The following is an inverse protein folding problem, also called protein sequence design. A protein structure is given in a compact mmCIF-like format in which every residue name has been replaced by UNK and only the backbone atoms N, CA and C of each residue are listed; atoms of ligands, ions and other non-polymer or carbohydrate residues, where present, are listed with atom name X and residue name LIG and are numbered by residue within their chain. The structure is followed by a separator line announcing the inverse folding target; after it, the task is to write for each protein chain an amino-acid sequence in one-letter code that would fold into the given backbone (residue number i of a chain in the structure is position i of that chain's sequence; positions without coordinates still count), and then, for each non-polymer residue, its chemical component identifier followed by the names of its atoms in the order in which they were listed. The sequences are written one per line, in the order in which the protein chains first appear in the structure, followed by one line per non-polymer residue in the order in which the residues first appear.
data_IF_140905285932
#
_entry.id   IF_140905285932
#
_cell.length_a   1.000
_cell.length_b   1.000
_cell.length_c   1.000
_cell.angle_alpha   90.00
_cell.angle_beta   90.00
_cell.angle_gamma   90.00
#
_symmetry.space_group_name_H-M   'P 1'
#
loop_
_entity.id
_entity.type
_entity.pdbx_description
1 polymer ?
#
# COMPACT_ATOMS: atom_id res chain seq x y z
N UNK A 1 4.62 -26.31 -15.79
CA UNK A 1 4.08 -25.05 -15.39
C UNK A 1 4.41 -24.76 -14.21
N UNK A 2 4.91 -25.92 -13.26
CA UNK A 2 5.12 -26.07 -12.13
C UNK A 2 6.59 -25.43 -11.83
N UNK A 3 7.30 -25.44 -12.54
CA UNK A 3 8.80 -25.17 -12.41
C UNK A 3 8.91 -23.57 -13.03
N UNK A 4 7.84 -23.19 -13.78
CA UNK A 4 8.11 -21.41 -13.94
C UNK A 4 7.46 -20.28 -12.46
N UNK A 5 7.19 -21.37 -11.49
CA UNK A 5 6.61 -20.30 -10.10
C UNK A 5 7.94 -19.88 -9.55
N UNK A 6 8.71 -20.72 -9.25
CA UNK A 6 10.50 -20.20 -8.65
C UNK A 6 10.72 -19.25 -9.46
N UNK A 7 11.61 -19.49 -10.68
CA UNK A 7 12.21 -18.80 -11.75
C UNK A 7 11.08 -17.41 -12.04
N UNK A 8 10.17 -17.73 -12.69
CA UNK A 8 9.65 -16.60 -12.96
C UNK A 8 8.74 -15.53 -11.79
N UNK A 9 8.88 -15.95 -10.48
CA UNK A 9 8.79 -14.65 -9.86
C UNK A 9 10.13 -13.96 -9.24
N UNK A 10 11.14 -14.37 -9.57
CA UNK A 10 12.28 -14.05 -9.50
C UNK A 10 12.75 -12.68 -10.79
N UNK A 11 12.46 -13.18 -11.92
CA UNK A 11 12.24 -12.03 -12.72
C UNK A 11 11.21 -11.09 -12.61
N UNK A 12 10.14 -11.06 -11.85
CA UNK A 12 8.65 -10.42 -12.05
C UNK A 12 9.02 -9.28 -11.09
N UNK A 13 9.97 -8.88 -10.55
CA UNK A 13 10.49 -8.58 -9.09
C UNK A 13 11.24 -7.53 -9.09
N UNK A 14 12.08 -7.52 -9.97
CA UNK A 14 13.70 -7.42 -10.39
C UNK A 14 13.49 -5.41 -10.39
N UNK A 15 14.21 -4.64 -9.41
CA UNK A 15 14.46 -3.16 -10.01
C UNK A 15 16.07 -3.14 -10.70
N UNK A 16 16.24 -2.09 -10.95
CA UNK A 16 17.23 -1.94 -11.49
C UNK A 16 18.74 -2.15 -10.93
N UNK A 17 18.66 -2.23 -9.59
CA UNK A 17 19.73 -2.79 -8.78
C UNK A 17 20.31 -4.23 -9.38
N UNK A 18 19.62 -4.90 -10.24
CA UNK A 18 20.00 -6.35 -10.18
C UNK A 18 20.53 -6.00 -11.92
N UNK A 19 20.29 -4.78 -12.68
CA UNK A 19 21.23 -4.82 -14.07
C UNK A 19 22.65 -5.36 -13.84
N UNK A 20 23.15 -5.56 -12.86
CA UNK A 20 24.71 -5.78 -12.01
C UNK A 20 24.89 -7.37 -12.28
N UNK A 21 23.70 -8.39 -12.20
CA UNK A 21 23.47 -9.09 -12.66
C UNK A 21 22.97 -10.16 -13.44
N UNK A 22 22.70 -9.22 -14.15
CA UNK A 22 22.02 -9.98 -15.46
C UNK A 22 23.24 -10.78 -16.67
N UNK A 23 24.66 -10.40 -16.46
CA UNK A 23 25.63 -11.22 -17.56
C UNK A 23 25.60 -12.17 -16.78
N UNK A 24 25.63 -12.55 -15.70
CA UNK A 24 25.15 -14.01 -14.59
C UNK A 24 24.07 -15.11 -14.91
N UNK A 25 23.31 -14.41 -15.12
CA UNK A 25 21.53 -14.90 -15.19
C UNK A 25 22.36 -15.52 -17.00
N UNK A 26 22.46 -14.34 -18.03
CA UNK A 26 22.42 -14.86 -19.40
C UNK A 26 23.61 -16.21 -19.08
N UNK A 27 24.84 -16.54 -18.54
CA UNK A 27 25.72 -17.11 -18.76
C UNK A 27 25.34 -18.71 -18.11
N UNK A 28 23.91 -18.55 -17.36
CA UNK A 28 23.58 -19.58 -16.86
C UNK A 28 22.22 -20.20 -17.80
N UNK A 29 21.73 -19.62 -18.26
CA UNK A 29 20.92 -20.11 -19.21
C UNK A 29 21.86 -20.56 -20.44
N UNK A 30 22.90 -19.84 -20.76
CA UNK A 30 23.64 -20.10 -22.11
C UNK A 30 23.58 -21.86 -21.48
N UNK A 31 24.15 -21.94 -19.82
CA UNK A 31 24.94 -23.59 -19.90
C UNK A 31 24.00 -24.03 -19.63
N UNK A 32 22.92 -24.05 -19.07
CA UNK A 32 21.79 -24.95 -19.43
C UNK A 32 20.92 -25.33 -20.70
N UNK A 33 21.59 -24.16 -21.29
CA UNK A 33 20.67 -24.71 -22.91
C UNK A 33 19.36 -24.40 -23.07
N UNK A 34 18.78 -22.95 -21.74
CA UNK A 34 17.28 -22.30 -22.02
C UNK A 34 17.55 -21.20 -22.62
N UNK A 35 16.15 -20.95 -23.10
CA UNK A 35 15.86 -19.90 -24.03
C UNK A 35 15.90 -18.81 -23.19
N UNK A 36 16.46 -17.71 -23.38
CA UNK A 36 16.40 -16.37 -22.25
C UNK A 36 15.45 -15.81 -22.45
N UNK A 37 14.64 -15.67 -21.11
CA UNK A 37 13.56 -14.57 -20.97
C UNK A 37 13.74 -12.80 -21.66
N UNK A 38 12.73 -12.83 -21.99
CA UNK A 38 12.94 -11.22 -21.94
C UNK A 38 13.15 -10.77 -20.25
N UNK A 39 13.97 -9.62 -20.51
CA UNK A 39 14.22 -8.95 -18.77
C UNK A 39 13.65 -7.42 -18.78
N UNK A 40 12.70 -7.14 -18.23
CA UNK A 40 12.39 -5.41 -17.74
C UNK A 40 13.12 -5.40 -16.28
N UNK A 41 13.75 -4.16 -16.26
CA UNK A 41 13.73 -3.90 -15.16
C UNK A 41 13.33 -2.50 -14.60
N UNK A 42 12.64 -2.33 -13.75
CA UNK A 42 11.89 -1.27 -13.25
C UNK A 42 12.88 -0.82 -12.40
N UNK A 43 12.77 0.78 -12.26
CA UNK A 43 13.30 1.78 -12.08
C UNK A 43 13.03 1.83 -10.35
N UNK A 44 13.84 2.07 -9.33
CA UNK A 44 13.48 2.45 -7.86
C UNK A 44 12.51 3.33 -7.89
N UNK A 45 12.01 3.66 -6.40
CA UNK A 45 10.78 4.33 -6.16
C UNK A 45 11.78 5.67 -5.30
N UNK A 46 11.69 6.59 -5.40
CA UNK A 46 12.80 7.66 -4.94
C UNK A 46 11.88 8.37 -3.63
N UNK A 47 12.68 8.89 -2.94
CA UNK A 47 11.93 9.69 -1.89
C UNK A 47 11.78 11.17 -2.96
N UNK A 48 11.33 12.06 -1.87
CA UNK A 48 11.23 14.20 -2.73
C UNK A 48 13.10 14.36 -2.34
N UNK A 49 13.52 13.99 -1.81
CA UNK A 49 14.91 13.98 -1.61
C UNK A 49 15.91 13.68 -2.66
N UNK A 50 15.04 12.67 -3.55
CA UNK A 50 16.10 11.84 -4.55
C UNK A 50 16.70 10.83 -4.00
N UNK A 51 16.47 10.68 -2.92
CA UNK A 51 17.08 9.16 -1.98
C UNK A 51 16.38 7.97 -2.06
N UNK A 52 16.76 6.90 -2.05
CA UNK A 52 15.98 5.46 -2.37
C UNK A 52 14.98 5.30 -1.23
N UNK A 53 14.00 5.23 -1.90
CA UNK A 53 13.00 4.84 -0.85
C UNK A 53 13.05 3.59 0.23
N UNK A 54 13.35 3.74 1.79
CA UNK A 54 13.76 3.06 2.35
C UNK A 54 12.62 2.74 3.75
N UNK A 55 12.56 1.51 4.04
CA UNK A 55 11.43 1.04 5.62
C UNK A 55 12.00 2.12 6.49
N UNK A 56 13.40 2.71 6.61
CA UNK A 56 13.52 3.78 7.76
C UNK A 56 13.09 5.09 7.48
N UNK A 57 13.00 5.47 6.71
CA UNK A 57 11.87 6.95 6.44
C UNK A 57 10.90 6.58 5.98
N UNK A 58 10.18 5.95 5.52
CA UNK A 58 8.73 5.49 4.68
C UNK A 58 8.36 4.44 4.81
N UNK A 59 7.05 4.15 5.49
CA UNK A 59 6.51 2.84 5.39
C UNK A 59 6.25 2.55 4.25
N UNK A 60 6.81 1.07 4.01
CA UNK A 60 6.89 0.66 2.64
C UNK A 60 5.85 -0.93 2.18
N UNK A 61 5.65 -0.72 3.58
CA UNK A 61 4.03 -2.39 3.60
C UNK A 61 3.26 -1.33 3.47
N UNK A 62 3.05 -2.40 2.44
CA UNK A 62 1.52 -2.53 2.06
C UNK A 62 0.29 -2.65 3.24
N UNK A 63 0.55 -3.17 4.20
CA UNK A 63 -0.58 -3.25 5.60
C UNK A 63 -0.42 -2.11 5.99
N UNK A 64 0.73 -1.10 6.19
CA UNK A 64 0.64 -0.05 6.81
C UNK A 64 -0.31 0.65 5.97
N UNK A 65 -0.68 0.86 4.89
CA UNK A 65 -1.61 1.83 4.20
C UNK A 65 -2.71 1.03 4.05
N UNK A 66 -3.17 -0.08 4.42
CA UNK A 66 -4.33 -1.06 4.60
C UNK A 66 -5.02 -0.33 6.10
N UNK A 67 -4.10 -0.51 7.09
CA UNK A 67 -4.31 -0.11 8.49
C UNK A 67 -4.60 1.24 8.40
N UNK A 68 -3.88 2.60 7.67
CA UNK A 68 -4.20 3.58 7.17
C UNK A 68 -5.49 4.06 6.65
N UNK A 69 -6.45 3.50 6.27
CA UNK A 69 -7.47 3.20 5.09
C UNK A 69 -7.65 3.46 4.08
N UNK A 70 -6.28 3.45 3.46
CA UNK A 70 -6.19 3.24 2.05
C UNK A 70 -6.40 2.55 1.15
N UNK A 71 -7.77 2.91 0.34
CA UNK A 71 -8.71 1.88 -0.85
C UNK A 71 -7.17 1.19 -1.64
N UNK A 72 -7.11 0.01 -1.43
CA UNK A 72 -6.54 -0.88 -2.53
C UNK A 72 -6.50 -0.19 -3.78
N UNK A 73 -7.46 0.00 -4.41
CA UNK A 73 -7.86 0.31 -5.80
C UNK A 73 -6.80 1.67 -6.30
N UNK A 74 -7.12 2.69 -5.12
CA UNK A 74 -6.18 3.90 -5.03
C UNK A 74 -4.60 3.52 -5.19
N UNK A 75 -4.47 2.50 -4.38
CA UNK A 75 -3.31 2.26 -3.82
C UNK A 75 -2.61 1.65 -5.30
N UNK A 76 -3.28 0.54 -5.83
CA UNK A 76 -2.78 -0.18 -7.29
C UNK A 76 -2.68 1.21 -8.77
N UNK A 77 -3.95 2.36 -8.61
CA UNK A 77 -3.55 2.99 -9.64
C UNK A 77 -2.35 3.81 -9.54
N UNK A 78 -2.28 4.59 -7.97
CA UNK A 78 -0.93 5.06 -7.76
C UNK A 78 0.18 4.91 -8.23
N UNK A 79 0.76 3.01 -7.53
CA UNK A 79 1.75 2.90 -8.26
C UNK A 79 1.60 2.17 -9.60
N UNK A 80 0.73 2.02 -10.49
CA UNK A 80 0.41 2.06 -11.95
C UNK A 80 1.43 3.37 -11.83
N UNK A 81 1.45 4.35 -11.82
CA UNK A 81 1.91 5.80 -12.35
C UNK A 81 2.99 6.15 -12.02
N UNK A 82 3.89 5.03 -10.75
CA UNK A 82 5.13 5.12 -10.09
C UNK A 82 6.08 4.89 -11.53
N UNK A 83 5.37 4.46 -12.89
CA UNK A 83 6.73 3.76 -13.86
C UNK A 83 5.62 3.83 -15.56
N UNK A 84 4.84 4.12 -15.06
CA UNK A 84 3.52 4.32 -16.46
C UNK A 84 2.60 5.15 -16.38
N UNK A 85 2.21 5.21 -17.62
CA UNK A 85 0.92 6.18 -17.44
C UNK A 85 0.22 5.98 -18.93
N UNK A 86 -1.37 6.04 -18.64
CA UNK A 86 -2.17 5.52 -19.36
C UNK A 86 -2.19 6.80 -20.60
N UNK A 87 -2.54 5.96 -22.42
CA UNK A 87 -2.21 6.62 -23.28
C UNK A 87 -2.67 8.36 -23.38
N UNK A 88 -4.17 8.13 -22.92
CA UNK A 88 -4.60 9.78 -22.79
C UNK A 88 -4.41 10.40 -21.54
N UNK A 89 -3.04 10.09 -20.53
CA UNK A 89 -2.72 10.88 -19.63
C UNK A 89 -3.60 10.75 -18.31
N UNK A 90 -4.68 10.09 -18.70
CA UNK A 90 -5.73 9.96 -17.18
C UNK A 90 -4.98 9.38 -15.82
N UNK A 91 -5.08 10.46 -14.98
CA UNK A 91 -4.24 9.62 -13.36
C UNK A 91 -5.28 8.96 -12.78
N UNK A 92 -7.13 9.00 -12.78
CA UNK A 92 -7.85 7.92 -12.40
C UNK A 92 -7.74 6.96 -13.19
N UNK A 93 -7.66 5.73 -12.93
CA UNK A 93 -8.58 5.10 -13.42
C UNK A 93 -8.32 3.47 -12.73
N UNK A 94 -9.22 2.34 -13.46
CA UNK A 94 -9.48 1.14 -12.99
C UNK A 94 -8.15 0.54 -13.28
N UNK A 95 -7.78 -0.75 -12.16
CA UNK A 95 -7.48 -1.90 -12.79
C UNK A 95 -7.64 -2.38 -13.83
N UNK A 96 -8.83 -2.55 -14.68
CA UNK A 96 -9.30 -3.45 -15.44
C UNK A 96 -9.03 -1.86 -17.02
N UNK A 97 -8.92 -0.43 -16.58
CA UNK A 97 -8.27 0.10 -17.94
C UNK A 97 -7.27 -0.02 -17.75
N UNK A 98 -6.04 -0.01 -17.06
CA UNK A 98 -4.92 0.01 -16.86
C UNK A 98 -4.42 -1.50 -17.82
N UNK A 99 -5.34 -2.72 -17.25
CA UNK A 99 -4.30 -3.81 -18.13
C UNK A 99 -5.12 -3.63 -19.76
N UNK A 100 -6.03 -3.22 -20.12
CA UNK A 100 -6.24 -3.17 -21.22
C UNK A 100 -5.36 -2.00 -22.24
N UNK A 101 -4.83 -1.34 -21.45
CA UNK A 101 -4.10 -0.27 -21.75
C UNK A 101 -2.88 -0.37 -21.81
N UNK A 102 -2.35 -1.66 -20.88
CA UNK A 102 -0.60 -1.41 -20.57
C UNK A 102 0.17 -1.81 -22.02
N UNK A 103 0.90 -1.16 -21.79
CA UNK A 103 1.59 -1.29 -22.97
C UNK A 103 3.26 -1.38 -22.17
N UNK A 104 4.45 -2.35 -22.28
CA UNK A 104 5.57 -2.63 -21.74
C UNK A 104 6.53 -1.64 -21.99
N UNK A 105 6.01 -0.62 -23.60
CA UNK A 105 7.45 0.06 -24.10
C UNK A 105 7.25 1.59 -23.81
N UNK A 106 5.68 1.69 -23.15
CA UNK A 106 5.26 2.90 -22.14
C UNK A 106 6.09 2.95 -20.78
N UNK A 107 6.95 2.34 -20.30
CA UNK A 107 7.18 1.65 -18.91
C UNK A 107 8.67 2.87 -18.81
N UNK A 108 8.38 3.93 -17.75
CA UNK A 108 9.21 4.90 -18.30
C UNK A 108 10.66 4.35 -16.81
N UNK A 109 11.94 4.70 -17.38
CA UNK A 109 12.95 4.39 -17.23
C UNK A 109 13.87 5.19 -15.79
N UNK A 110 12.95 6.56 -15.80
CA UNK A 110 13.33 7.94 -14.53
C UNK A 110 12.98 6.90 -13.56
N UNK A 111 12.80 7.88 -12.29
CA UNK A 111 13.13 6.39 -11.14
C UNK A 111 12.04 8.13 -10.53
N UNK A 112 10.86 7.48 -10.14
CA UNK A 112 9.61 8.14 -9.91
C UNK A 112 9.40 8.26 -8.26
N UNK A 113 9.16 9.70 -8.06
CA UNK A 113 9.36 9.87 -6.57
C UNK A 113 7.58 9.94 -5.86
N UNK A 114 8.19 9.04 -4.97
CA UNK A 114 7.14 8.14 -3.90
C UNK A 114 6.12 9.97 -3.41
N UNK A 115 5.54 10.48 -3.75
CA UNK A 115 4.72 11.61 -2.89
C UNK A 115 3.27 10.99 -2.35
N UNK A 116 3.28 10.83 -1.32
CA UNK A 116 2.44 10.69 -0.10
C UNK A 116 0.87 11.59 0.09
N UNK A 117 1.23 13.00 -0.94
CA UNK A 117 0.30 13.88 -0.61
C UNK A 117 -0.64 13.55 -1.88
N UNK A 118 0.39 13.38 -2.81
CA UNK A 118 -0.56 12.74 -4.66
C UNK A 118 -1.42 11.52 -4.10
N UNK A 119 -0.81 10.33 -3.07
CA UNK A 119 -1.17 8.85 -3.13
C UNK A 119 -2.38 9.12 -2.05
N UNK A 120 -2.83 10.53 -1.18
CA UNK A 120 -3.88 10.95 -0.25
C UNK A 120 -4.82 11.36 -1.08
N UNK A 121 -4.31 12.19 -1.95
CA UNK A 121 -5.47 12.88 -3.10
C UNK A 121 -6.50 12.13 -3.82
N UNK A 122 -5.35 11.11 -4.03
CA UNK A 122 -5.57 10.03 -4.82
C UNK A 122 -6.95 8.95 -4.45
N UNK A 123 -6.44 8.80 -3.03
CA UNK A 123 -7.33 7.81 -1.88
C UNK A 123 -8.64 8.71 -2.25
N UNK A 124 -8.60 9.89 -1.65
CA UNK A 124 -9.92 10.83 -1.59
C UNK A 124 -10.72 11.08 -3.05
N UNK A 125 -10.40 10.55 -3.66
CA UNK A 125 -10.80 10.65 -5.34
C UNK A 125 -11.70 9.81 -4.99
N UNK A 126 -11.15 8.16 -4.79
CA UNK A 126 -11.44 7.13 -5.21
C UNK A 126 -12.83 6.71 -3.43
N UNK A 127 -12.46 7.71 -2.68
CA UNK A 127 -13.66 7.25 -1.49
C UNK A 127 -15.21 8.41 -1.42
N UNK A 128 -14.61 9.71 -2.43
CA UNK A 128 -15.58 10.66 -3.05
C UNK A 128 -16.77 9.95 -4.43
N UNK A 129 -16.22 9.35 -5.24
CA UNK A 129 -16.67 8.42 -6.15
C UNK A 129 -17.34 7.20 -5.39
N UNK A 130 -17.45 6.91 -4.52
CA UNK A 130 -18.11 5.58 -3.78
C UNK A 130 -19.75 6.28 -3.37
N UNK A 131 -20.67 5.49 -3.65
CA UNK A 131 -22.09 5.88 -3.06
C UNK A 131 -21.92 6.18 -1.74
N UNK A 132 -23.07 6.18 -0.83
CA UNK A 132 -23.36 6.11 0.43
C UNK A 132 -23.25 4.36 1.17
N UNK A 133 -23.98 3.85 0.58
CA UNK A 133 -24.04 2.51 1.31
C UNK A 133 -22.73 1.98 0.63
N UNK A 134 -21.78 1.83 -0.16
CA UNK A 134 -20.40 1.29 -0.56
C UNK A 134 -19.53 1.80 0.43
N UNK A 135 -19.73 3.22 0.44
CA UNK A 135 -18.79 3.87 1.69
C UNK A 135 -18.88 3.55 2.98
N UNK A 136 -20.45 3.41 3.19
CA UNK A 136 -20.45 2.63 5.03
C UNK A 136 -19.91 1.30 4.91
N UNK A 137 -20.03 0.77 3.69
CA UNK A 137 -19.41 -1.02 3.69
C UNK A 137 -17.44 -0.50 4.07
N UNK A 138 -17.25 -0.30 3.69
CA UNK A 138 -16.17 0.25 3.91
C UNK A 138 -15.62 0.94 4.83
N UNK A 139 -15.98 1.71 5.68
CA UNK A 139 -15.76 2.70 6.83
C UNK A 139 -16.34 1.09 7.80
N UNK A 140 -17.29 0.23 7.46
CA UNK A 140 -17.45 -0.98 8.44
C UNK A 140 -16.03 -2.18 8.36
N UNK A 141 -15.77 -2.40 7.10
CA UNK A 141 -14.20 -3.49 7.11
C UNK A 141 -13.16 -2.79 8.04
N UNK A 142 -13.29 -1.34 7.49
CA UNK A 142 -12.05 -1.05 8.18
C UNK A 142 -11.80 -0.90 9.94
N UNK A 143 -13.04 -0.24 10.45
CA UNK A 143 -13.00 -0.15 11.52
C UNK A 143 -13.60 -1.55 12.34
N UNK A 144 -13.95 -2.38 11.59
CA UNK A 144 -14.54 -3.94 12.46
C UNK A 144 -13.74 -4.86 11.72
N UNK A 145 -12.12 -4.76 11.28
CA UNK A 145 -11.05 -5.30 10.73
C UNK A 145 -10.80 -6.72 12.02
N UNK A 146 -10.92 -7.88 11.78
CA UNK A 146 -11.08 -8.46 12.74
C UNK A 146 -9.44 -8.84 13.88
N UNK A 147 -8.46 -8.57 13.20
CA UNK A 147 -6.84 -7.90 13.30
C UNK A 147 -7.09 -6.99 14.67
N UNK A 148 -7.47 -5.72 14.39
CA UNK A 148 -7.97 -5.08 15.01
C UNK A 148 -8.87 -5.09 16.21
N UNK A 149 -9.89 -5.82 16.20
CA UNK A 149 -10.27 -6.30 17.22
C UNK A 149 -10.12 -7.58 17.81
N UNK A 150 -9.49 -7.73 17.56
CA UNK A 150 -8.29 -9.20 18.27
C UNK A 150 -7.70 -8.85 19.50
N UNK A 151 -7.04 -7.69 19.40
CA UNK A 151 -6.26 -6.76 20.04
C UNK A 151 -6.76 -5.86 20.70
N UNK A 152 -7.85 -5.60 20.55
CA UNK A 152 -8.74 -4.67 21.61
C UNK A 152 -9.71 -5.59 22.55
N UNK A 153 -9.84 -6.55 21.85
CA UNK A 153 -11.46 -7.53 22.85
C UNK A 153 -11.06 -7.75 24.47
N UNK A 154 -9.32 -8.30 24.29
CA UNK A 154 -8.54 -8.44 26.12
C UNK A 154 -8.85 -7.15 26.79
N UNK A 155 -8.82 -5.87 26.54
CA UNK A 155 -8.90 -4.39 26.54
C UNK A 155 -10.19 -4.21 27.36
N UNK A 156 -11.16 -4.74 27.00
CA UNK A 156 -12.53 -4.07 26.89
C UNK A 156 -13.78 -4.99 27.34
N UNK A 157 -13.42 -6.48 27.12
CA UNK A 157 -14.42 -7.48 27.46
C UNK A 157 -14.90 -7.71 28.52
N UNK A 158 -14.01 -7.33 29.38
CA UNK A 158 -13.96 -7.17 30.72
C UNK A 158 -14.85 -5.61 31.65
N UNK A 159 -14.91 -4.76 30.97
CA UNK A 159 -15.00 -3.96 31.29
C UNK A 159 -16.55 -3.26 30.71
N UNK A 160 -16.72 -3.87 29.50
CA UNK A 160 -18.05 -3.32 28.83
C UNK A 160 -19.32 -4.59 29.37
N UNK A 161 -20.58 -4.16 29.57
CA UNK A 161 -21.69 -4.76 30.03
C UNK A 161 -22.27 -4.80 28.95
N UNK A 162 -22.56 -3.26 27.66
CA UNK A 162 -23.20 -3.53 26.95
C UNK A 162 -22.26 -3.00 25.68
N UNK A 163 -22.92 -4.01 24.46
CA UNK A 163 -21.95 -2.94 22.82
C UNK A 163 -21.40 -2.03 23.07
N UNK A 164 -23.00 -1.02 23.31
CA UNK A 164 -22.56 0.25 23.45
C UNK A 164 -21.62 1.22 24.08
N UNK A 165 -21.04 0.28 25.19
CA UNK A 165 -19.60 0.67 25.70
C UNK A 165 -18.76 0.61 25.09
N UNK A 166 -18.52 -0.12 24.27
CA UNK A 166 -17.29 -0.09 23.66
C UNK A 166 -16.92 0.99 23.18
N UNK A 167 -17.81 2.13 22.24
CA UNK A 167 -17.21 3.07 21.95
C UNK A 167 -16.62 4.41 22.59
N UNK A 168 -17.17 4.44 23.64
CA UNK A 168 -16.14 5.67 24.98
C UNK A 168 -14.89 4.60 25.29
N UNK A 169 -14.70 3.36 25.58
CA UNK A 169 -13.50 2.45 25.86
C UNK A 169 -12.46 2.27 25.01
N UNK A 170 -12.67 2.32 23.73
CA UNK A 170 -12.39 2.43 22.07
C UNK A 170 -11.60 3.72 21.47
N UNK A 171 -12.85 4.81 21.96
CA UNK A 171 -12.30 5.76 20.78
C UNK A 171 -10.40 6.59 21.18
N UNK A 172 -10.06 5.99 22.36
CA UNK A 172 -8.51 6.79 22.18
C UNK A 172 -7.61 5.77 21.83
N UNK A 173 -8.30 4.63 21.20
CA UNK A 173 -7.61 3.44 20.57
C UNK A 173 -7.88 3.59 18.72
N UNK A 174 -8.90 4.26 18.69
CA UNK A 174 -9.60 4.45 17.40
C UNK A 174 -9.60 5.84 16.88
N UNK A 175 -9.18 6.65 17.74
CA UNK A 175 -9.24 7.82 17.31
C UNK A 175 -7.44 8.33 17.03
N UNK A 176 -7.43 8.93 16.09
CA UNK A 176 -5.83 9.85 15.77
C UNK A 176 -6.18 10.12 17.17
N UNK A 177 -4.22 9.97 17.64
CA UNK A 177 -3.95 10.37 18.88
C UNK A 177 -3.95 12.04 19.15
N UNK A 178 -5.25 12.37 20.54
CA UNK A 178 -5.97 13.29 20.59
C UNK A 178 -4.66 13.66 21.64
N UNK A 179 -4.26 15.30 21.36
CA UNK A 179 -2.76 15.56 22.05
C UNK A 179 -3.50 15.67 23.56
N UNK A 180 -3.27 14.60 24.25
CA UNK A 180 -3.47 14.70 25.57
C UNK A 180 -3.21 16.27 26.55
N UNK A 181 -4.18 16.82 27.48
CA UNK A 181 -4.09 17.93 27.30
C UNK A 181 -3.87 17.43 29.27
N UNK A 182 -3.22 18.28 30.21
CA UNK A 182 -3.29 17.98 31.65
C UNK A 182 -4.71 17.63 31.94
N UNK A 183 -5.76 17.79 31.70
CA UNK A 183 -6.89 18.28 32.66
C UNK A 183 -7.20 16.65 32.37
N UNK A 184 -6.74 15.72 31.05
CA UNK A 184 -7.43 14.24 31.18
C UNK A 184 -6.84 13.49 31.78
N UNK A 185 -5.63 13.81 32.45
CA UNK A 185 -4.80 13.44 33.83
C UNK A 185 -6.03 13.55 34.90
N UNK A 186 -6.36 14.55 35.08
CA UNK A 186 -6.93 14.61 36.65
C UNK A 186 -7.88 13.95 37.25
N UNK A 187 -7.62 12.98 38.02
CA UNK A 187 -8.43 12.11 38.14
C UNK A 187 -9.10 12.67 39.85
N UNK A 188 -9.73 12.80 39.88
CA UNK A 188 -11.06 13.34 40.99
C UNK A 188 -10.83 12.41 42.44
N UNK A 189 -9.92 11.49 42.65
CA UNK A 189 -9.64 10.85 43.61
C UNK A 189 -8.38 10.83 44.24
N UNK A 190 -7.47 11.93 43.65
CA UNK A 190 -6.29 12.26 44.37
C UNK A 190 -6.21 13.56 45.49
N UNK A 191 -7.20 14.09 46.00
CA UNK A 191 -7.02 14.42 47.41
C UNK A 191 -7.09 13.15 48.66
#
# INVERSE_FOLDING_TARGET
TRLSRGLGDVYKRQGEEWLNSVPKHQLLYQYFDWPMPELVHLPLLRNTDQSKLSKRKNPTSVTYYRDQGYLPEALLNYLGLMGWSMPDEQELFTLQQMVQAFDVDRISTSGPIFDQDKLRWMNGQYLRALDAEAYAEKVQEWLLNKDRLRDLIPLVQERAERLADLLPLVDYLLGTRRALKPEDFAHKKLE
#
